data_IF_448916916904
#
_entry.id   IF_448916916904
#
_cell.length_a   1.000
_cell.length_b   1.000
_cell.length_c   1.000
_cell.angle_alpha   90.00
_cell.angle_beta   90.00
_cell.angle_gamma   90.00
#
_symmetry.space_group_name_H-M   'P 1'
#
loop_
_entity.id
_entity.type
_entity.pdbx_description
1 polymer ?
#
# COMPACT_ATOMS: atom_id res chain seq x y z
N UNK A 1 5.08 -8.91 -2.50
CA UNK A 1 6.01 -8.06 -2.83
C UNK A 1 6.32 -7.75 -3.81
N UNK A 2 5.67 -8.41 -5.24
CA UNK A 2 5.34 -7.49 -6.60
C UNK A 2 4.52 -6.21 -6.15
N UNK A 3 3.30 -6.34 -5.83
CA UNK A 3 2.40 -5.01 -5.48
C UNK A 3 2.93 -3.75 -4.48
N UNK A 4 3.74 -4.12 -3.69
CA UNK A 4 4.43 -3.23 -2.62
C UNK A 4 5.14 -2.26 -3.09
N UNK A 5 6.14 -2.91 -4.17
CA UNK A 5 6.82 -2.67 -4.97
C UNK A 5 6.45 -1.61 -6.04
N UNK A 6 5.54 -1.97 -6.82
CA UNK A 6 5.17 -1.06 -7.59
C UNK A 6 4.26 0.47 -7.19
N UNK A 7 3.16 -0.16 -5.89
CA UNK A 7 3.02 1.08 -5.29
C UNK A 7 3.91 2.24 -5.38
N UNK A 8 5.37 1.62 -4.29
CA UNK A 8 6.78 1.97 -3.83
C UNK A 8 6.58 3.41 -4.91
N UNK A 9 7.21 2.53 -6.42
CA UNK A 9 7.48 3.08 -7.28
C UNK A 9 6.72 4.45 -8.19
N UNK A 10 5.44 4.65 -7.65
CA UNK A 10 4.39 5.63 -7.84
C UNK A 10 4.81 5.79 -6.97
N UNK A 11 4.63 5.89 -5.61
CA UNK A 11 4.73 6.88 -4.21
C UNK A 11 6.07 7.46 -4.48
N UNK A 12 7.47 7.07 -4.64
CA UNK A 12 8.43 7.73 -4.94
C UNK A 12 8.49 8.61 -5.89
N UNK A 13 7.76 8.94 -6.78
CA UNK A 13 7.19 10.27 -8.10
C UNK A 13 6.36 10.70 -7.17
N UNK A 14 5.47 10.63 -6.39
CA UNK A 14 4.70 11.43 -5.47
C UNK A 14 5.63 12.24 -4.29
N UNK A 15 6.56 11.62 -4.09
CA UNK A 15 7.71 12.07 -3.13
C UNK A 15 8.60 13.85 -3.63
N UNK A 16 8.75 13.71 -4.96
CA UNK A 16 9.09 14.50 -5.53
C UNK A 16 8.80 15.49 -6.34
N UNK A 17 6.50 16.09 -5.54
CA UNK A 17 6.08 16.34 -5.68
C UNK A 17 6.30 17.98 -4.80
N UNK A 18 5.15 19.31 -5.33
CA UNK A 18 5.31 20.39 -4.54
C UNK A 18 3.90 20.45 -3.99
N UNK A 19 3.58 20.31 -2.62
CA UNK A 19 4.26 19.81 -1.33
C UNK A 19 4.85 18.08 -1.82
N UNK A 20 5.44 17.71 -1.18
CA UNK A 20 6.09 16.71 -1.21
C UNK A 20 4.85 15.74 -0.69
N UNK A 21 4.82 14.40 -1.25
CA UNK A 21 3.60 13.03 -0.22
C UNK A 21 5.13 12.41 0.79
N UNK A 22 5.09 12.68 1.56
CA UNK A 22 5.95 11.97 2.51
C UNK A 22 5.39 10.49 3.13
N UNK A 23 5.69 9.20 2.54
CA UNK A 23 5.12 8.39 2.68
C UNK A 23 5.63 8.07 4.50
N UNK A 24 4.72 7.14 4.92
CA UNK A 24 4.54 6.60 6.76
C UNK A 24 5.01 5.43 6.07
N UNK A 25 3.88 5.01 5.35
CA UNK A 25 4.13 3.08 4.84
C UNK A 25 3.10 3.19 3.86
N UNK A 26 3.73 1.89 3.00
CA UNK A 26 2.58 0.87 2.61
C UNK A 26 2.97 -0.49 2.53
N UNK A 27 2.03 -1.52 3.14
CA UNK A 27 2.20 -2.33 3.33
C UNK A 27 0.78 -4.05 2.70
N UNK A 28 1.11 -4.59 2.76
CA UNK A 28 -0.11 -5.50 2.23
C UNK A 28 0.09 -6.12 3.08
N UNK A 29 -1.43 -6.51 4.05
CA UNK A 29 -2.03 -6.97 5.23
C UNK A 29 -3.20 -8.05 4.83
N UNK A 30 -3.36 -8.89 5.37
CA UNK A 30 -4.43 -9.94 5.79
C UNK A 30 -5.74 -9.05 6.82
N UNK A 31 -6.73 -9.14 5.89
CA UNK A 31 -7.74 -7.77 6.51
C UNK A 31 -8.37 -8.54 7.62
N UNK A 32 -7.86 -9.86 8.63
CA UNK A 32 -8.50 -10.59 9.45
C UNK A 32 -7.87 -9.78 10.81
N UNK A 33 -6.63 -9.32 10.83
CA UNK A 33 -5.60 -9.23 11.99
C UNK A 33 -4.36 -7.91 11.07
N UNK A 34 -4.32 -7.55 10.29
CA UNK A 34 -3.61 -6.68 9.57
C UNK A 34 -2.17 -7.11 9.84
N UNK A 35 -2.10 -8.05 9.65
CA UNK A 35 -0.38 -8.77 9.63
C UNK A 35 0.10 -8.37 8.21
N UNK A 36 1.63 -8.89 8.02
CA UNK A 36 1.97 -8.56 6.79
C UNK A 36 1.47 -9.62 5.77
N UNK A 37 1.00 -10.15 5.14
CA UNK A 37 0.48 -11.03 3.82
C UNK A 37 2.52 -11.76 3.23
N UNK A 38 2.14 -13.54 3.34
CA UNK A 38 3.41 -13.69 2.61
C UNK A 38 3.68 -13.69 1.38
N UNK A 39 4.70 -13.47 0.71
CA UNK A 39 4.95 -13.04 -0.75
C UNK A 39 4.18 -13.38 -1.50
N UNK A 40 3.49 -15.33 -1.55
CA UNK A 40 2.95 -16.10 -1.50
C UNK A 40 1.00 -16.54 -1.28
N UNK A 41 0.75 -15.22 -0.98
CA UNK A 41 -0.56 -15.21 -0.49
C UNK A 41 -1.50 -15.29 -1.32
N UNK A 42 -2.87 -16.02 -1.23
CA UNK A 42 -3.83 -16.48 -2.19
C UNK A 42 -5.12 -15.79 -0.74
N UNK A 43 -6.02 -15.59 -1.59
CA UNK A 43 -7.37 -14.43 -0.93
C UNK A 43 -7.48 -13.18 -1.09
N UNK A 44 -8.08 -13.06 -0.03
CA UNK A 44 -8.18 -11.54 0.25
C UNK A 44 -6.64 -11.11 1.23
N UNK A 45 -6.74 -9.29 0.79
CA UNK A 45 -5.64 -8.94 1.61
C UNK A 45 -5.94 -7.56 0.98
N UNK A 46 -4.91 -6.22 1.71
CA UNK A 46 -5.85 -5.13 2.32
C UNK A 46 -4.46 -4.76 1.66
N UNK A 47 -3.94 -3.88 0.82
CA UNK A 47 -3.18 -2.47 0.58
C UNK A 47 -3.71 -1.01 1.42
N UNK A 48 -2.96 -1.06 2.36
CA UNK A 48 -2.89 0.07 3.20
C UNK A 48 -1.76 1.03 2.75
N UNK A 49 -1.90 2.17 2.65
CA UNK A 49 -1.00 3.95 2.42
C UNK A 49 -1.19 4.27 3.66
N UNK A 50 -0.30 4.98 4.14
CA UNK A 50 -0.48 5.93 4.90
C UNK A 50 0.60 7.63 4.34
N UNK A 51 0.55 8.32 4.06
CA UNK A 51 1.47 9.30 4.04
C UNK A 51 1.33 10.50 4.42
N UNK A 52 1.93 11.80 4.71
CA UNK A 52 1.83 13.23 5.07
C UNK A 52 1.97 13.67 3.73
N UNK A 53 1.41 15.18 3.72
CA UNK A 53 1.58 16.50 2.90
C UNK A 53 1.23 17.54 2.88
N UNK A 54 2.54 17.99 3.53
CA UNK A 54 2.60 18.99 4.47
C UNK A 54 2.13 18.55 6.49
N UNK A 55 1.52 19.12 6.97
CA UNK A 55 0.59 19.01 8.23
C UNK A 55 -0.26 17.77 8.36
N UNK A 56 -1.00 17.74 6.72
CA UNK A 56 -1.66 16.83 6.58
C UNK A 56 -1.67 15.19 6.55
N UNK A 57 -1.77 14.91 7.15
CA UNK A 57 -1.96 12.61 7.41
C UNK A 57 -3.12 12.52 6.74
N UNK A 58 -2.51 11.61 5.53
CA UNK A 58 -3.61 11.19 4.77
C UNK A 58 -3.22 9.37 4.74
N UNK A 59 -4.60 8.60 4.97
CA UNK A 59 -4.64 7.30 4.95
C UNK A 59 -5.60 6.77 3.47
N UNK A 60 -5.50 5.68 3.01
CA UNK A 60 -6.29 4.93 1.97
C UNK A 60 -6.15 3.68 2.38
N UNK A 61 -6.60 2.99 1.91
CA UNK A 61 -6.47 1.48 1.53
C UNK A 61 -7.61 0.88 0.68
N UNK A 62 -7.08 0.14 0.14
CA UNK A 62 -7.55 -1.10 -1.14
C UNK A 62 -7.55 -2.51 -1.00
N UNK A 63 -8.99 -3.03 -1.04
CA UNK A 63 -9.28 -4.46 -0.78
C UNK A 63 -8.45 -4.92 -2.11
N UNK A 64 -8.11 -6.49 -2.32
CA UNK A 64 -6.85 -6.86 -3.26
C UNK A 64 -7.75 -8.49 -3.15
N UNK A 65 -8.00 -9.19 -4.37
CA UNK A 65 -7.96 -11.12 -4.31
C UNK A 65 -6.74 -11.70 -4.90
N UNK A 66 -5.83 -12.40 -4.72
CA UNK A 66 -5.04 -12.96 -5.38
C UNK A 66 -5.30 -14.40 -5.61
N UNK A 67 -5.30 -14.99 -6.59
CA UNK A 67 -5.24 -16.70 -7.07
C UNK A 67 -6.78 -16.66 -7.37
N UNK A 68 -7.19 -16.09 -8.06
CA UNK A 68 -8.50 -16.10 -8.75
C UNK A 68 -8.64 -15.85 -9.97
N UNK A 69 -8.87 -17.19 -11.10
CA UNK A 69 -9.01 -16.77 -12.55
C UNK A 69 -9.57 -15.49 -12.95
N UNK A 70 -9.44 -14.66 -13.90
CA UNK A 70 -10.15 -13.39 -14.67
C UNK A 70 -10.96 -14.03 -15.27
#
# INVERSE_FOLDING_TARGET
AAVVAAARLVLDEAARLVPPLELDYVALVDPADFTEVRPDHRGEAVLAVAARVGSTRLIDNIPLTFGVPA
#
